data_IF_334521965943
#
_entry.id   IF_334521965943
#
_cell.length_a   1.000
_cell.length_b   1.000
_cell.length_c   1.000
_cell.angle_alpha   90.00
_cell.angle_beta   90.00
_cell.angle_gamma   90.00
#
_symmetry.space_group_name_H-M   'P 1'
#
loop_
_entity.id
_entity.type
_entity.pdbx_description
1 polymer ?
#
# COMPACT_ATOMS: atom_id res chain seq x y z
N UNK A 1 -6.11 23.49 -53.80
CA UNK A 1 -6.50 22.21 -55.24
C UNK A 1 -7.53 21.32 -54.70
N UNK A 2 -8.21 21.28 -55.86
CA UNK A 2 -9.30 20.47 -56.01
C UNK A 2 -9.11 18.90 -56.27
N UNK A 3 -8.76 18.37 -54.89
CA UNK A 3 -8.22 17.37 -54.80
C UNK A 3 -9.61 16.57 -54.84
N UNK A 4 -9.80 15.32 -55.25
CA UNK A 4 -10.50 14.44 -55.06
C UNK A 4 -9.55 12.65 -54.81
N UNK A 5 -10.65 12.36 -53.40
CA UNK A 5 -9.64 10.96 -52.90
C UNK A 5 -10.06 9.86 -53.69
N UNK A 6 -8.94 8.81 -54.01
CA UNK A 6 -8.89 8.10 -55.08
C UNK A 6 -10.31 7.16 -55.19
N UNK A 7 -11.06 7.10 -53.88
CA UNK A 7 -12.27 6.20 -53.79
C UNK A 7 -13.21 6.67 -54.17
N UNK A 8 -13.33 7.73 -54.77
CA UNK A 8 -14.12 8.62 -55.27
C UNK A 8 -13.92 9.32 -56.46
N UNK A 9 -13.32 8.45 -57.07
CA UNK A 9 -13.02 9.13 -58.52
C UNK A 9 -13.67 8.33 -59.53
N UNK A 10 -15.02 8.60 -59.95
CA UNK A 10 -15.73 7.57 -61.24
C UNK A 10 -14.11 7.62 -62.33
N UNK A 11 -14.35 6.40 -62.67
CA UNK A 11 -13.81 5.89 -63.35
C UNK A 11 -14.44 6.07 -64.96
N UNK A 12 -13.02 6.89 -66.27
CA UNK A 12 -14.16 6.83 -67.52
C UNK A 12 -14.32 4.97 -68.21
N UNK A 13 -15.52 5.05 -68.57
CA UNK A 13 -15.96 3.54 -69.04
C UNK A 13 -15.38 3.83 -70.30
N UNK A 14 -15.15 4.87 -71.21
CA UNK A 14 -14.97 4.79 -72.34
C UNK A 14 -13.56 5.41 -73.08
N UNK A 15 -12.62 4.48 -72.30
CA UNK A 15 -11.15 5.28 -72.43
C UNK A 15 -10.95 4.39 -73.89
N UNK A 16 -11.68 3.48 -74.68
CA UNK A 16 -11.12 2.54 -75.96
C UNK A 16 -11.64 3.03 -76.97
N UNK A 17 -12.21 4.61 -77.32
CA UNK A 17 -13.00 5.56 -77.93
C UNK A 17 -12.94 6.20 -77.97
N UNK A 18 -12.48 7.03 -79.26
CA UNK A 18 -12.20 8.34 -80.02
C UNK A 18 -12.30 9.78 -79.52
N UNK A 19 -13.80 9.72 -78.45
CA UNK A 19 -13.98 10.87 -78.04
C UNK A 19 -13.42 10.85 -76.06
N UNK A 20 -12.18 10.72 -75.78
CA UNK A 20 -11.88 10.51 -74.42
C UNK A 20 -12.13 11.79 -73.61
N UNK A 21 -11.43 13.20 -74.14
CA UNK A 21 -11.65 14.28 -73.26
C UNK A 21 -12.82 14.61 -72.58
N UNK A 22 -13.98 14.77 -73.68
CA UNK A 22 -15.09 15.15 -73.09
C UNK A 22 -15.70 14.08 -71.78
N UNK A 23 -16.12 12.67 -72.17
CA UNK A 23 -15.84 11.68 -70.92
C UNK A 23 -15.66 11.77 -70.23
N UNK A 24 -13.77 12.34 -70.17
CA UNK A 24 -12.88 12.48 -68.54
C UNK A 24 -13.17 13.45 -67.66
N UNK A 25 -13.83 15.12 -68.27
CA UNK A 25 -14.15 15.55 -67.71
C UNK A 25 -15.75 15.57 -67.14
N UNK A 26 -16.83 14.98 -67.80
CA UNK A 26 -17.85 14.53 -67.35
C UNK A 26 -17.73 13.66 -66.13
N UNK A 27 -16.74 11.99 -66.07
CA UNK A 27 -16.08 11.89 -65.19
C UNK A 27 -15.71 12.69 -63.60
N UNK A 28 -14.70 13.53 -64.13
CA UNK A 28 -14.30 14.41 -63.15
C UNK A 28 -14.95 15.39 -62.36
N UNK A 29 -16.44 15.93 -63.22
CA UNK A 29 -17.29 16.70 -62.73
C UNK A 29 -18.20 15.99 -61.81
N UNK A 30 -18.31 14.38 -62.27
CA UNK A 30 -19.47 13.20 -61.13
C UNK A 30 -18.53 13.60 -59.86
N UNK A 31 -16.96 12.98 -60.00
CA UNK A 31 -16.82 12.51 -58.70
C UNK A 31 -16.30 13.92 -57.71
N UNK A 32 -16.30 14.87 -58.26
CA UNK A 32 -16.30 16.22 -57.81
C UNK A 32 -17.49 16.42 -57.02
N UNK A 33 -19.16 16.07 -57.71
CA UNK A 33 -20.21 16.65 -57.01
C UNK A 33 -20.45 15.08 -55.92
N UNK A 34 -19.72 14.19 -56.29
CA UNK A 34 -19.87 12.96 -55.48
C UNK A 34 -19.40 13.30 -54.22
N UNK A 35 -18.52 13.74 -54.31
CA UNK A 35 -16.83 14.31 -52.90
C UNK A 35 -17.85 15.23 -52.03
N UNK A 36 -18.91 16.88 -53.23
CA UNK A 36 -18.86 17.54 -52.29
C UNK A 36 -19.94 17.13 -51.21
N UNK A 37 -21.16 16.09 -52.00
CA UNK A 37 -22.26 15.81 -51.41
C UNK A 37 -22.12 15.02 -50.18
N UNK A 38 -20.68 14.46 -50.39
CA UNK A 38 -20.60 13.24 -48.76
C UNK A 38 -19.80 13.82 -47.74
N UNK A 39 -19.33 14.86 -48.23
CA UNK A 39 -19.22 15.78 -47.43
C UNK A 39 -20.14 16.71 -46.77
N UNK A 40 -20.97 17.43 -46.96
CA UNK A 40 -22.28 17.84 -46.70
C UNK A 40 -22.68 17.01 -45.68
N UNK A 41 -23.01 15.40 -46.30
CA UNK A 41 -23.64 14.67 -45.24
C UNK A 41 -23.09 14.20 -44.12
N UNK A 42 -21.43 14.03 -44.23
CA UNK A 42 -20.30 14.06 -43.21
C UNK A 42 -20.48 15.51 -42.46
N UNK A 43 -20.78 16.51 -42.66
CA UNK A 43 -20.57 18.00 -41.73
C UNK A 43 -21.98 17.63 -40.97
N UNK A 44 -23.17 17.38 -41.74
CA UNK A 44 -24.69 16.86 -40.90
C UNK A 44 -25.07 16.00 -39.98
N UNK A 45 -23.84 15.22 -40.17
CA UNK A 45 -23.73 13.87 -39.20
C UNK A 45 -22.85 14.23 -37.68
N UNK A 46 -21.40 15.33 -38.18
CA UNK A 46 -20.95 15.54 -37.37
C UNK A 46 -21.42 17.02 -36.35
N UNK A 47 -22.54 17.73 -37.15
CA UNK A 47 -23.45 18.67 -36.03
C UNK A 47 -24.55 17.59 -35.23
N UNK A 48 -25.06 16.86 -35.78
CA UNK A 48 -25.73 16.58 -35.48
C UNK A 48 -25.09 15.47 -33.71
N UNK A 49 -24.37 15.02 -34.38
CA UNK A 49 -23.29 14.56 -32.65
C UNK A 49 -23.27 15.21 -32.04
N UNK A 50 -22.43 16.72 -32.51
CA UNK A 50 -22.54 17.88 -31.35
C UNK A 50 -23.46 17.91 -30.93
N UNK A 51 -24.62 18.20 -31.36
CA UNK A 51 -25.90 18.50 -30.61
C UNK A 51 -26.53 17.36 -30.10
N UNK A 52 -26.34 16.15 -29.90
CA UNK A 52 -26.23 15.21 -28.79
C UNK A 52 -25.33 15.19 -27.44
N UNK A 53 -24.08 15.49 -27.78
CA UNK A 53 -22.99 15.43 -26.77
C UNK A 53 -23.52 17.05 -25.74
N UNK A 54 -23.80 17.69 -26.62
CA UNK A 54 -23.65 19.00 -25.83
C UNK A 54 -25.27 19.27 -25.03
N UNK A 55 -26.69 18.30 -25.59
CA UNK A 55 -27.60 17.51 -24.72
C UNK A 55 -27.41 16.69 -23.71
N UNK A 56 -26.59 15.96 -23.94
CA UNK A 56 -25.62 14.89 -22.79
C UNK A 56 -24.99 15.82 -21.48
N UNK A 57 -24.17 16.74 -22.21
CA UNK A 57 -23.82 17.24 -20.80
C UNK A 57 -24.33 18.82 -20.39
N UNK A 58 -25.44 18.94 -20.77
CA UNK A 58 -26.01 19.57 -20.20
C UNK A 58 -27.40 18.85 -19.57
N UNK A 59 -27.53 17.43 -19.60
CA UNK A 59 -28.35 16.69 -18.99
C UNK A 59 -27.31 16.08 -17.87
N UNK A 60 -26.14 16.21 -17.93
CA UNK A 60 -24.74 15.68 -16.55
C UNK A 60 -25.08 16.94 -15.85
N UNK A 61 -24.98 17.96 -16.58
CA UNK A 61 -24.90 19.95 -15.61
C UNK A 61 -26.02 19.71 -14.70
N UNK A 62 -27.40 19.12 -14.95
CA UNK A 62 -28.54 19.64 -14.25
C UNK A 62 -28.75 18.26 -13.32
N UNK A 63 -27.56 17.36 -13.42
CA UNK A 63 -28.22 16.01 -12.55
C UNK A 63 -26.59 16.24 -11.40
N UNK A 64 -26.57 17.52 -10.70
CA UNK A 64 -25.64 17.87 -10.28
C UNK A 64 -25.69 17.26 -8.53
N UNK A 65 -27.00 17.32 -8.26
CA UNK A 65 -27.63 16.41 -7.17
C UNK A 65 -26.85 14.65 -6.80
N UNK A 66 -26.83 13.40 -7.95
CA UNK A 66 -26.13 12.52 -8.08
C UNK A 66 -25.24 12.66 -7.60
N UNK A 67 -23.97 13.30 -8.04
CA UNK A 67 -22.80 13.35 -6.99
C UNK A 67 -22.53 13.44 -5.73
N UNK A 68 -23.48 14.50 -5.27
CA UNK A 68 -23.61 14.47 -3.78
C UNK A 68 -24.54 13.51 -2.82
N UNK A 69 -25.54 13.04 -3.57
CA UNK A 69 -25.87 11.81 -3.08
C UNK A 69 -25.44 10.71 -3.41
N UNK A 70 -24.26 10.30 -4.25
CA UNK A 70 -23.55 9.24 -4.16
C UNK A 70 -22.23 9.28 -3.47
N UNK A 71 -21.68 10.33 -3.07
CA UNK A 71 -20.81 11.06 -2.20
C UNK A 71 -21.67 10.87 -0.22
N UNK A 72 -22.52 11.12 -0.35
CA UNK A 72 -23.37 10.99 0.76
C UNK A 72 -23.52 9.48 1.10
N UNK A 73 -24.44 8.79 0.51
CA UNK A 73 -24.89 7.37 0.34
C UNK A 73 -23.37 6.93 0.60
N UNK A 74 -22.18 6.94 0.12
CA UNK A 74 -20.82 6.42 0.44
C UNK A 74 -20.45 6.31 1.86
N UNK A 75 -20.76 7.25 2.29
CA UNK A 75 -20.53 8.47 3.65
C UNK A 75 -21.24 7.23 4.80
N UNK A 76 -22.50 7.41 4.55
CA UNK A 76 -23.44 6.41 5.61
C UNK A 76 -23.47 5.68 5.37
N UNK A 77 -23.13 4.40 3.91
CA UNK A 77 -22.73 2.71 4.40
C UNK A 77 -21.16 2.82 5.04
N UNK A 78 -20.33 3.55 4.74
CA UNK A 78 -18.89 3.60 5.41
C UNK A 78 -19.41 3.91 7.09
N UNK A 79 -19.84 4.72 7.46
CA UNK A 79 -20.14 4.93 9.08
C UNK A 79 -20.91 4.14 9.60
N UNK A 80 -22.24 3.11 8.87
CA UNK A 80 -22.99 2.06 8.96
C UNK A 80 -21.61 1.35 9.52
N UNK A 81 -21.61 0.64 8.59
CA UNK A 81 -20.39 -0.27 8.29
C UNK A 81 -19.39 -0.03 9.31
N UNK A 82 -18.67 0.83 9.39
CA UNK A 82 -17.60 1.30 10.86
C UNK A 82 -18.35 0.75 12.23
N UNK A 83 -19.52 1.26 12.33
CA UNK A 83 -20.16 1.19 13.40
C UNK A 83 -20.55 0.19 13.78
N UNK A 84 -21.06 -0.55 12.78
CA UNK A 84 -21.28 -2.22 13.37
C UNK A 84 -20.46 -3.30 13.61
N UNK A 85 -18.95 -2.81 13.05
CA UNK A 85 -17.70 -3.16 13.25
C UNK A 85 -17.40 -3.36 14.45
N UNK A 86 -17.21 -1.59 14.89
CA UNK A 86 -17.03 -1.35 15.77
C UNK A 86 -17.74 -1.96 17.12
N UNK A 87 -19.18 -2.04 17.35
CA UNK A 87 -20.06 -2.45 18.08
C UNK A 87 -19.48 -4.28 18.51
N UNK A 88 -19.49 -5.16 17.20
CA UNK A 88 -18.73 -6.31 16.86
C UNK A 88 -17.42 -6.45 17.89
N UNK A 89 -16.49 -5.41 17.33
CA UNK A 89 -15.48 -5.61 18.45
C UNK A 89 -15.71 -5.40 20.13
N UNK A 90 -16.36 -4.00 20.00
CA UNK A 90 -16.40 -4.00 22.04
C UNK A 90 -17.30 -5.25 22.58
N UNK A 91 -18.71 -5.47 21.86
CA UNK A 91 -19.03 -6.31 22.51
C UNK A 91 -18.15 -7.92 22.38
N UNK A 92 -16.88 -8.60 21.80
CA UNK A 92 -15.97 -9.23 21.91
C UNK A 92 -14.85 -9.16 22.94
N UNK A 93 -14.62 -7.50 22.92
CA UNK A 93 -13.46 -7.04 23.95
C UNK A 93 -14.25 -7.22 25.43
N UNK A 94 -15.69 -7.23 26.02
CA UNK A 94 -16.32 -7.23 26.77
C UNK A 94 -16.42 -8.33 27.24
N UNK A 95 -16.32 -9.68 26.57
CA UNK A 95 -16.80 -10.62 27.00
C UNK A 95 -14.71 -11.34 27.01
N UNK A 96 -13.67 -10.73 26.75
CA UNK A 96 -12.46 -10.90 27.05
C UNK A 96 -12.31 -10.55 28.40
N UNK A 97 -12.86 -9.46 29.16
CA UNK A 97 -12.38 -8.52 30.14
C UNK A 97 -13.15 -9.53 31.44
N UNK A 98 -12.31 -9.57 32.34
CA UNK A 98 -12.82 -10.07 33.71
C UNK A 98 -13.76 -9.63 34.37
N UNK A 99 -15.14 -9.81 34.50
CA UNK A 99 -16.26 -9.39 35.15
C UNK A 99 -15.88 -8.60 36.64
N UNK A 100 -14.35 -8.46 37.11
CA UNK A 100 -13.88 -7.81 38.33
C UNK A 100 -13.18 -6.63 37.82
N UNK A 101 -13.61 -5.96 36.54
CA UNK A 101 -13.22 -4.59 35.98
C UNK A 101 -14.34 -3.80 35.86
N UNK A 102 -15.86 -4.24 36.08
CA UNK A 102 -16.33 -3.23 35.84
C UNK A 102 -16.91 -3.44 37.46
N UNK A 103 -17.43 -2.27 38.02
CA UNK A 103 -18.19 -1.63 39.01
C UNK A 103 -17.16 -0.36 40.09
N UNK A 104 -17.36 0.37 39.45
CA UNK A 104 -17.23 1.73 40.11
C UNK A 104 -18.10 2.77 39.15
N UNK A 105 -18.96 3.46 39.93
CA UNK A 105 -20.18 4.47 39.47
C UNK A 105 -21.05 4.11 38.16
N UNK A 106 -21.82 4.34 38.59
CA UNK A 106 -22.93 4.39 37.41
C UNK A 106 -22.94 5.27 35.95
N UNK A 107 -22.31 4.99 35.04
CA UNK A 107 -22.85 5.90 33.61
C UNK A 107 -21.83 4.16 32.52
N UNK A 108 -22.78 4.44 31.90
CA UNK A 108 -22.80 3.29 30.50
C UNK A 108 -21.70 3.90 29.75
N UNK A 109 -20.38 4.13 30.27
CA UNK A 109 -19.39 4.49 29.15
C UNK A 109 -19.11 3.00 28.52
N UNK A 110 -19.09 3.57 26.87
CA UNK A 110 -18.81 2.38 26.00
C UNK A 110 -17.61 1.89 26.31
N UNK A 111 -16.83 0.03 26.07
CA UNK A 111 -16.05 -0.14 25.96
C UNK A 111 -15.11 0.90 25.40
N UNK A 112 -13.96 1.34 26.64
CA UNK A 112 -12.59 2.31 25.64
C UNK A 112 -11.89 0.66 25.80
N UNK A 113 -11.15 0.99 24.28
CA UNK A 113 -10.42 -0.14 23.80
C UNK A 113 -9.23 -0.23 24.65
N UNK A 114 -8.88 1.25 25.59
CA UNK A 114 -7.77 0.73 26.82
C UNK A 114 -8.37 0.24 27.66
N UNK A 115 -7.30 -0.11 28.50
CA UNK A 115 -7.00 -1.42 29.40
C UNK A 115 -6.26 -0.95 29.82
N UNK A 116 -6.43 -0.03 31.24
CA UNK A 116 -5.31 0.41 32.31
C UNK A 116 -5.21 -0.81 33.66
N UNK A 117 -4.02 -1.08 33.51
CA UNK A 117 -3.24 -1.79 34.68
C UNK A 117 -2.32 -1.27 34.97
N UNK A 118 -1.74 -0.56 35.14
CA UNK A 118 -0.48 0.37 35.51
C UNK A 118 -1.55 1.06 36.81
N UNK A 119 -0.65 1.97 37.90
CA UNK A 119 -0.89 2.81 38.60
C UNK A 119 -0.90 4.15 38.46
N UNK A 120 -0.99 4.12 36.67
CA UNK A 120 -0.86 5.81 36.11
C UNK A 120 -1.95 6.38 35.81
N UNK A 121 -2.57 7.28 36.11
CA UNK A 121 -3.76 8.04 36.23
C UNK A 121 -3.66 8.64 34.39
N UNK A 122 -4.34 8.24 33.54
CA UNK A 122 -4.34 8.81 32.10
C UNK A 122 -5.08 10.15 31.96
N UNK A 123 -4.27 10.86 31.48
CA UNK A 123 -5.37 12.39 31.29
C UNK A 123 -6.22 12.13 29.80
N UNK A 124 -7.17 13.41 30.37
CA UNK A 124 -8.39 13.12 28.82
C UNK A 124 -8.09 13.16 27.66
N UNK A 125 -6.43 14.01 27.50
CA UNK A 125 -5.97 14.07 25.76
C UNK A 125 -5.45 12.73 25.90
N UNK A 126 -4.64 11.78 26.95
CA UNK A 126 -4.00 10.89 26.71
C UNK A 126 -5.25 9.64 26.20
N UNK A 127 -6.27 9.78 26.90
CA UNK A 127 -7.19 8.55 26.59
C UNK A 127 -7.87 8.89 25.52
N UNK A 128 -8.14 10.00 24.52
CA UNK A 128 -8.39 10.42 23.57
C UNK A 128 -7.39 9.85 22.45
N UNK A 129 -6.29 10.18 22.82
CA UNK A 129 -5.46 9.50 21.47
C UNK A 129 -5.04 7.96 21.74
N UNK A 130 -4.90 7.31 22.79
CA UNK A 130 -5.12 5.66 22.63
C UNK A 130 -6.31 5.45 22.01
N UNK A 131 -7.35 5.82 22.45
CA UNK A 131 -8.41 5.56 22.10
C UNK A 131 -8.60 5.73 20.74
N UNK A 132 -7.79 5.96 19.99
CA UNK A 132 -7.95 5.76 18.41
C UNK A 132 -7.00 4.65 17.70
N UNK A 133 -6.42 3.60 19.16
CA UNK A 133 -5.60 2.32 18.34
C UNK A 133 -4.17 3.05 18.23
N UNK A 134 -3.35 1.88 17.95
CA UNK A 134 -1.78 1.36 18.00
C UNK A 134 -1.46 1.71 16.35
N UNK A 135 -2.45 1.79 15.82
CA UNK A 135 -2.74 1.83 14.06
C UNK A 135 -3.09 3.16 13.49
N UNK A 136 -3.20 4.47 14.42
CA UNK A 136 -3.37 5.48 14.26
C UNK A 136 -2.15 6.19 13.78
N UNK A 137 -2.58 6.88 12.37
CA UNK A 137 -1.32 7.59 12.23
C UNK A 137 -1.80 9.13 12.18
N UNK A 138 -0.76 9.85 13.12
CA UNK A 138 -0.78 11.26 13.25
C UNK A 138 -0.23 12.13 11.76
N UNK A 139 -1.31 12.71 11.32
CA UNK A 139 -0.53 14.09 10.08
C UNK A 139 0.65 14.85 10.78
N UNK A 140 1.24 14.57 9.92
CA UNK A 140 2.46 15.06 10.08
C UNK A 140 3.30 15.60 8.67
N UNK A 141 3.76 17.13 8.86
CA UNK A 141 4.53 17.37 7.61
C UNK A 141 5.42 16.55 6.85
N UNK A 142 4.90 16.46 5.28
CA UNK A 142 5.86 15.69 4.21
C UNK A 142 7.51 15.80 4.56
N UNK A 143 8.13 14.72 4.63
CA UNK A 143 9.34 15.30 4.72
C UNK A 143 10.43 14.81 3.45
N UNK A 144 10.22 16.33 2.84
CA UNK A 144 11.32 16.68 1.49
C UNK A 144 11.70 15.90 1.09
N UNK A 145 13.01 15.24 1.87
CA UNK A 145 14.05 14.65 1.69
C UNK A 145 13.55 13.38 1.17
N UNK A 146 12.51 12.47 2.02
CA UNK A 146 12.00 11.44 1.95
C UNK A 146 11.09 11.33 0.44
N UNK A 147 10.44 12.15 0.50
CA UNK A 147 9.74 12.52 -1.25
C UNK A 147 10.21 12.68 -1.85
N UNK A 148 11.21 13.32 -2.26
CA UNK A 148 12.36 13.23 -3.48
C UNK A 148 13.36 12.03 -3.63
N UNK A 149 13.40 11.30 -2.46
CA UNK A 149 14.10 9.97 -2.76
C UNK A 149 12.67 8.91 -3.23
N UNK A 150 11.37 8.93 -2.87
CA UNK A 150 10.70 8.21 -3.18
C UNK A 150 10.39 8.42 -4.63
N UNK A 151 10.13 9.80 -4.80
CA UNK A 151 10.30 10.07 -6.52
C UNK A 151 10.98 9.57 -7.60
N UNK A 152 12.62 9.57 -7.20
CA UNK A 152 13.79 8.97 -8.00
C UNK A 152 13.27 7.69 -7.86
N UNK A 153 13.15 6.59 -6.76
CA UNK A 153 12.80 5.85 -6.68
C UNK A 153 11.79 5.26 -7.57
N UNK A 154 10.50 6.03 -7.98
CA UNK A 154 9.87 5.78 -9.20
C UNK A 154 9.95 5.89 -10.08
N UNK A 155 11.01 7.27 -10.63
CA UNK A 155 11.86 7.02 -11.82
C UNK A 155 12.47 6.31 -12.46
N UNK A 156 13.42 5.85 -11.61
CA UNK A 156 14.15 4.36 -11.76
C UNK A 156 13.34 3.68 -12.14
N UNK A 157 12.13 2.97 -11.22
CA UNK A 157 11.05 1.57 -11.62
C UNK A 157 10.59 2.16 -13.37
N UNK A 158 10.15 3.17 -13.85
CA UNK A 158 9.64 3.43 -15.25
C UNK A 158 10.73 3.55 -16.00
N UNK A 159 12.17 4.26 -15.94
CA UNK A 159 13.23 3.76 -16.62
C UNK A 159 13.98 2.37 -16.64
N UNK A 160 13.63 1.73 -15.59
CA UNK A 160 14.08 0.08 -15.94
C UNK A 160 12.60 -0.70 -16.73
N UNK A 161 11.83 -0.27 -16.16
CA UNK A 161 10.57 -0.65 -17.85
C UNK A 161 10.50 -0.85 -18.60
N UNK A 162 10.87 0.86 -18.84
CA UNK A 162 11.18 1.35 -20.26
C UNK A 162 12.32 0.47 -20.91
N UNK A 163 13.90 0.24 -20.19
CA UNK A 163 14.92 -0.45 -20.29
C UNK A 163 14.97 -1.56 -21.10
N UNK A 164 13.72 -2.18 -19.77
CA UNK A 164 13.67 -4.22 -20.34
C UNK A 164 12.56 -4.15 -21.21
N UNK A 165 12.13 -3.25 -21.66
CA UNK A 165 10.75 -3.25 -22.78
C UNK A 165 10.77 -4.43 -23.80
N UNK A 166 12.23 -4.57 -24.78
CA UNK A 166 11.86 -5.60 -25.56
C UNK A 166 12.65 -6.93 -25.01
N UNK A 167 12.82 -7.08 -23.48
CA UNK A 167 13.15 -8.62 -23.03
C UNK A 167 11.84 -9.30 -22.41
N UNK A 168 10.26 -8.40 -22.27
CA UNK A 168 9.26 -9.19 -22.19
C UNK A 168 8.52 -9.75 -23.12
N UNK A 169 8.97 -9.82 -24.23
CA UNK A 169 8.08 -10.69 -25.47
C UNK A 169 8.58 -11.76 -25.31
N UNK A 170 9.51 -12.50 -24.56
CA UNK A 170 10.09 -13.84 -24.58
C UNK A 170 8.92 -14.83 -23.22
N UNK A 171 8.64 -13.93 -22.20
CA UNK A 171 7.68 -14.69 -21.43
C UNK A 171 6.76 -14.55 -21.24
N UNK A 172 5.98 -16.23 -21.82
CA UNK A 172 4.23 -16.28 -22.05
C UNK A 172 3.87 -16.33 -20.55
N UNK A 173 2.88 -15.04 -20.22
CA UNK A 173 2.16 -15.35 -18.89
C UNK A 173 1.51 -16.53 -18.53
N UNK A 174 2.13 -17.51 -17.96
CA UNK A 174 1.48 -18.80 -16.97
C UNK A 174 2.31 -18.57 -15.42
N UNK A 175 2.85 -17.83 -15.21
CA UNK A 175 3.52 -17.35 -14.01
C UNK A 175 2.29 -16.69 -13.16
N UNK A 176 1.67 -17.15 -12.50
CA UNK A 176 1.20 -16.44 -11.22
C UNK A 176 2.02 -15.61 -10.49
N UNK A 177 2.22 -14.11 -10.27
CA UNK A 177 2.85 -13.28 -9.34
C UNK A 177 3.57 -13.84 -8.41
N UNK A 178 4.91 -14.38 -8.43
CA UNK A 178 5.30 -15.04 -7.34
C UNK A 178 5.90 -13.85 -6.40
N UNK A 179 5.08 -13.86 -5.15
CA UNK A 179 5.57 -12.95 -4.06
C UNK A 179 7.20 -13.54 -3.89
N UNK A 180 7.48 -14.74 -4.65
CA UNK A 180 9.47 -14.75 -4.84
C UNK A 180 9.64 -13.31 -5.10
N UNK A 181 10.19 -12.07 -4.61
CA UNK A 181 11.39 -11.98 -4.68
C UNK A 181 12.00 -11.58 -2.95
N UNK A 182 13.00 -12.70 -2.86
CA UNK A 182 13.93 -12.70 -2.58
C UNK A 182 14.51 -11.31 -2.62
N UNK A 183 14.31 -10.60 -1.48
CA UNK A 183 15.54 -9.03 -1.83
C UNK A 183 16.89 -9.25 -2.38
N UNK A 184 16.98 -9.50 -3.45
CA UNK A 184 18.58 -9.02 -3.83
C UNK A 184 18.41 -8.12 -3.70
N UNK A 185 20.00 -7.64 -3.23
CA UNK A 185 20.47 -5.93 -3.08
C UNK A 185 20.49 -5.27 -4.53
N UNK A 186 18.92 -4.71 -3.99
CA UNK A 186 18.23 -3.94 -5.37
C UNK A 186 19.39 -3.09 -5.94
N UNK A 187 20.07 -3.88 -7.10
CA UNK A 187 20.57 -2.96 -7.90
C UNK A 187 20.29 -1.57 -7.79
N UNK A 188 21.34 -0.43 -7.67
CA UNK A 188 21.23 0.79 -7.45
C UNK A 188 21.07 1.56 -8.88
N UNK A 189 21.70 0.75 -9.95
CA UNK A 189 22.15 1.11 -11.67
C UNK A 189 20.76 1.88 -11.89
N UNK A 190 20.59 2.34 -12.77
CA UNK A 190 19.30 3.28 -13.07
C UNK A 190 19.69 3.73 -14.55
N UNK A 191 18.93 3.31 -15.66
CA UNK A 191 18.98 4.01 -17.17
C UNK A 191 20.03 5.00 -17.24
N UNK A 192 20.61 5.36 -18.22
CA UNK A 192 21.07 6.66 -18.34
C UNK A 192 19.82 7.28 -18.70
N UNK A 193 19.76 8.69 -18.67
CA UNK A 193 18.99 9.41 -19.44
C UNK A 193 19.08 10.03 -20.94
N UNK A 194 18.45 10.43 -21.47
CA UNK A 194 18.24 10.74 -23.04
C UNK A 194 18.37 9.49 -23.88
N UNK A 195 17.80 8.02 -23.01
CA UNK A 195 17.39 7.44 -24.09
C UNK A 195 15.91 7.50 -24.64
N UNK A 196 14.93 7.99 -24.03
CA UNK A 196 13.70 7.95 -24.74
C UNK A 196 13.41 9.16 -24.04
N UNK A 197 13.46 10.76 -25.00
CA UNK A 197 13.14 11.86 -24.93
C UNK A 197 11.35 12.03 -23.99
N UNK A 198 10.56 11.08 -24.68
CA UNK A 198 9.24 11.10 -24.27
C UNK A 198 8.98 10.85 -22.64
N UNK A 199 9.66 9.90 -22.08
CA UNK A 199 10.04 9.16 -20.51
C UNK A 199 10.52 10.42 -19.49
N UNK A 200 11.51 10.96 -20.19
CA UNK A 200 12.54 12.34 -20.24
C UNK A 200 11.23 13.17 -19.48
N UNK A 201 10.52 13.56 -20.72
CA UNK A 201 9.89 14.86 -20.75
C UNK A 201 8.83 14.65 -19.40
N UNK A 202 7.95 13.41 -19.99
CA UNK A 202 7.09 12.87 -18.86
C UNK A 202 7.82 12.52 -17.23
N UNK A 203 8.88 12.90 -17.02
CA UNK A 203 9.21 12.41 -15.50
C UNK A 203 9.06 13.98 -14.79
N UNK A 204 9.70 14.77 -16.22
CA UNK A 204 10.61 16.04 -15.25
C UNK A 204 9.13 16.92 -15.09
N UNK A 205 7.94 16.55 -16.02
CA UNK A 205 6.61 17.20 -15.43
C UNK A 205 6.04 16.84 -14.28
N UNK A 206 6.34 15.45 -14.33
CA UNK A 206 5.65 14.56 -13.23
C UNK A 206 6.59 15.23 -11.79
N UNK A 207 7.83 15.06 -11.77
CA UNK A 207 8.91 15.85 -11.07
C UNK A 207 8.15 16.99 -10.57
N UNK A 208 8.33 17.98 -11.42
CA UNK A 208 7.66 19.63 -11.05
C UNK A 208 6.27 19.57 -10.40
N UNK A 209 5.60 18.80 -11.45
CA UNK A 209 3.96 19.05 -10.92
C UNK A 209 4.01 18.65 -8.93
N UNK A 210 4.13 17.17 -9.20
CA UNK A 210 4.15 16.98 -7.66
C UNK A 210 5.08 17.75 -6.40
N UNK A 211 6.11 17.82 -6.95
CA UNK A 211 6.77 18.87 -5.87
C UNK A 211 5.75 20.09 -5.85
N UNK A 212 5.40 20.72 -6.53
CA UNK A 212 4.29 21.55 -6.72
C UNK A 212 3.08 21.87 -5.63
N UNK A 213 2.72 20.41 -6.17
CA UNK A 213 1.69 20.27 -5.33
C UNK A 213 1.85 20.02 -3.86
N UNK A 214 2.85 18.96 -3.40
CA UNK A 214 2.99 18.19 -2.28
C UNK A 214 3.16 19.82 -1.78
N UNK A 215 4.10 20.90 -1.93
CA UNK A 215 4.10 22.36 -1.35
C UNK A 215 3.03 23.10 -0.86
N UNK A 216 1.94 23.13 -2.48
CA UNK A 216 0.85 23.61 -1.79
C UNK A 216 -0.02 23.02 -0.94
N UNK A 217 -0.31 21.51 -1.21
CA UNK A 217 -0.92 21.19 0.10
C UNK A 217 -0.17 20.55 1.29
N UNK A 218 0.39 20.98 1.74
CA UNK A 218 1.15 21.01 3.07
C UNK A 218 0.55 22.09 3.88
N UNK A 219 0.71 23.22 3.36
CA UNK A 219 -0.24 24.02 4.16
C UNK A 219 -1.74 23.95 4.00
N UNK A 220 -2.26 22.97 3.61
CA UNK A 220 -3.28 23.03 3.47
C UNK A 220 -3.87 21.90 4.55
N UNK A 221 -2.94 20.76 4.65
CA UNK A 221 -3.77 19.55 5.72
C UNK A 221 -4.25 19.51 6.72
N UNK A 222 -5.23 19.27 7.18
CA UNK A 222 -5.86 19.47 7.99
C UNK A 222 -5.30 18.39 9.23
N UNK A 223 -4.99 18.83 10.24
CA UNK A 223 -4.61 18.70 11.73
C UNK A 223 -5.07 17.57 12.29
N UNK A 224 -4.78 16.20 12.14
CA UNK A 224 -5.85 15.30 13.21
C UNK A 224 -5.46 14.84 14.25
N UNK A 225 -4.88 15.65 15.16
CA UNK A 225 -4.61 15.55 16.72
C UNK A 225 -4.63 17.20 16.73
N UNK A 226 -5.03 17.79 17.78
CA UNK A 226 -5.32 18.53 18.35
C UNK A 226 -3.40 18.68 19.07
N UNK A 227 -2.93 20.31 19.11
CA UNK A 227 -1.43 20.43 20.05
C UNK A 227 -1.63 19.82 21.51
N UNK A 228 -2.78 19.58 21.98
CA UNK A 228 -2.94 18.91 23.42
C UNK A 228 -2.42 17.58 23.21
N UNK A 229 -3.34 16.81 22.34
CA UNK A 229 -2.98 15.28 21.79
C UNK A 229 -1.74 15.05 21.47
N UNK A 230 -0.98 15.79 20.75
CA UNK A 230 0.18 15.68 20.26
C UNK A 230 1.24 15.44 21.29
N UNK A 231 1.08 16.31 22.36
CA UNK A 231 1.59 16.86 23.85
C UNK A 231 1.94 15.34 24.58
N UNK A 232 0.43 14.60 24.65
CA UNK A 232 0.15 13.41 24.80
C UNK A 232 0.90 12.70 24.67
N UNK A 233 0.95 12.41 23.17
CA UNK A 233 1.54 11.23 22.70
C UNK A 233 3.28 11.18 23.17
N UNK A 234 4.18 12.31 23.09
CA UNK A 234 5.39 12.82 23.73
C UNK A 234 5.34 11.95 24.92
N UNK A 235 4.29 12.79 26.04
CA UNK A 235 4.24 12.42 27.25
C UNK A 235 4.41 10.65 27.43
N UNK A 236 3.50 10.45 26.69
CA UNK A 236 2.93 9.10 26.93
C UNK A 236 4.45 7.97 26.24
N UNK A 237 5.14 8.58 25.50
CA UNK A 237 5.87 7.91 24.71
C UNK A 237 7.51 7.69 25.52
N UNK A 238 7.72 9.54 26.26
CA UNK A 238 9.02 9.36 27.28
C UNK A 238 8.44 9.31 28.44
N UNK A 239 7.28 8.43 29.14
CA UNK A 239 7.04 8.16 30.62
C UNK A 239 7.80 7.09 30.96
N UNK A 240 8.36 7.07 31.80
CA UNK A 240 9.64 6.18 32.48
C UNK A 240 8.75 4.81 32.80
N UNK A 241 7.71 5.04 33.73
CA UNK A 241 7.26 4.05 34.44
C UNK A 241 6.32 3.20 33.85
N UNK A 242 5.69 3.41 32.99
CA UNK A 242 4.38 2.77 32.06
C UNK A 242 5.21 2.34 30.92
N UNK A 243 4.70 1.15 30.39
CA UNK A 243 4.07 0.51 28.92
C UNK A 243 3.21 0.21 28.30
N UNK A 244 3.35 0.77 27.21
CA UNK A 244 1.70 0.37 26.06
C UNK A 244 2.16 -0.38 25.05
N UNK A 245 1.19 -1.45 25.16
CA UNK A 245 1.51 -2.94 24.12
C UNK A 245 0.24 -2.99 23.88
N UNK A 246 -0.08 -3.36 22.40
CA UNK A 246 -1.19 -4.42 21.96
C UNK A 246 -1.61 -5.83 22.96
N UNK A 247 -3.10 -6.11 23.14
CA UNK A 247 -3.11 -7.13 23.97
C UNK A 247 -2.94 -8.65 22.82
N UNK A 248 -3.09 -9.56 23.39
CA UNK A 248 -2.86 -10.60 22.62
C UNK A 248 -4.07 -10.88 21.84
N UNK A 249 -5.16 -10.67 22.18
CA UNK A 249 -6.34 -10.92 22.08
C UNK A 249 -7.37 -9.86 22.10
N UNK A 250 -8.14 -9.10 21.20
CA UNK A 250 -9.34 -8.34 21.01
C UNK A 250 -8.56 -6.77 20.65
N UNK A 251 -7.54 -6.82 20.79
CA UNK A 251 -6.92 -5.54 19.67
C UNK A 251 -7.10 -4.59 20.87
N UNK A 252 -6.96 -4.37 21.93
CA UNK A 252 -6.89 -3.42 23.05
C UNK A 252 -6.03 -3.02 23.10
N UNK A 253 -5.55 -2.12 23.52
CA UNK A 253 -4.22 -1.04 23.81
C UNK A 253 -4.09 -1.10 25.57
N UNK A 254 -3.31 -1.57 26.30
CA UNK A 254 -2.90 -1.94 27.38
C UNK A 254 -1.28 -1.43 27.89
N UNK A 255 -2.20 -0.47 28.81
CA UNK A 255 -1.09 0.20 29.55
C UNK A 255 -1.01 -0.83 31.18
N UNK A 256 0.86 -1.10 31.58
CA UNK A 256 1.04 -2.09 32.81
C UNK A 256 2.20 -0.64 32.76
N UNK A 257 2.44 -0.68 34.86
CA UNK A 257 3.43 -0.79 35.33
C UNK A 257 4.77 -1.69 34.30
N UNK A 258 6.18 -0.38 33.79
CA UNK A 258 6.85 -1.03 33.71
C UNK A 258 7.79 -2.18 34.32
N UNK A 259 7.55 -1.98 35.71
CA UNK A 259 8.37 -3.18 36.63
C UNK A 259 7.62 -4.17 36.56
N UNK A 260 6.24 -3.77 36.28
CA UNK A 260 5.45 -5.60 36.74
C UNK A 260 5.66 -6.20 35.03
N UNK A 261 5.55 -5.57 34.06
CA UNK A 261 5.98 -6.23 32.83
C UNK A 261 7.57 -6.75 32.66
N UNK A 262 8.74 -6.14 33.20
CA UNK A 262 10.20 -6.73 33.35
C UNK A 262 9.69 -8.03 34.44
N UNK A 263 9.18 -7.94 35.62
CA UNK A 263 9.16 -8.96 36.10
C UNK A 263 8.68 -10.37 35.70
N UNK A 264 7.38 -9.28 35.02
CA UNK A 264 6.46 -11.36 33.81
C UNK A 264 7.87 -11.33 32.92
N UNK A 265 8.40 -11.01 32.15
CA UNK A 265 9.79 -11.42 31.48
C UNK A 265 10.58 -12.32 32.39
N UNK A 266 11.20 -11.85 33.14
CA UNK A 266 12.27 -12.34 34.35
C UNK A 266 11.65 -13.67 34.64
N UNK A 267 10.10 -13.52 35.23
CA UNK A 267 9.28 -14.57 35.54
C UNK A 267 9.39 -16.17 34.97
N UNK A 268 9.16 -15.68 33.25
CA UNK A 268 9.14 -16.89 32.31
C UNK A 268 10.67 -16.60 31.91
N UNK A 269 11.70 -16.04 31.56
CA UNK A 269 13.01 -16.78 31.29
C UNK A 269 13.42 -16.90 32.17
N UNK A 270 13.21 -17.35 33.41
CA UNK A 270 14.19 -18.02 34.87
C UNK A 270 13.78 -19.39 34.95
N UNK A 271 12.51 -19.79 33.73
CA UNK A 271 12.40 -21.44 33.65
C UNK A 271 13.50 -21.96 32.89
N UNK A 272 14.09 -22.64 34.07
CA UNK A 272 14.76 -23.96 33.48
C UNK A 272 15.23 -24.59 32.95
N UNK A 273 13.80 -25.62 32.83
CA UNK A 273 13.15 -26.61 32.21
C UNK A 273 13.43 -25.92 30.87
N UNK A 274 13.21 -24.93 30.36
CA UNK A 274 12.95 -24.65 28.49
C UNK A 274 14.45 -23.96 28.44
N UNK A 275 14.49 -22.96 29.02
CA UNK A 275 15.75 -21.70 28.86
C UNK A 275 17.09 -22.01 29.62
N UNK A 276 18.04 -21.65 29.02
CA UNK A 276 19.49 -22.03 29.48
C UNK A 276 20.25 -20.43 29.79
N UNK A 277 20.45 -19.67 30.58
CA UNK A 277 21.32 -18.73 30.52
C UNK A 277 22.88 -18.42 29.38
N UNK A 278 22.89 -18.04 28.43
CA UNK A 278 24.02 -17.91 27.64
C UNK A 278 25.06 -16.98 28.41
N UNK A 279 26.41 -17.32 28.38
CA UNK A 279 27.51 -16.54 29.20
C UNK A 279 27.88 -15.81 28.23
N UNK A 280 27.38 -15.21 27.12
CA UNK A 280 27.99 -13.96 25.73
C UNK A 280 26.76 -14.49 24.91
N UNK A 281 26.57 -13.15 24.42
CA UNK A 281 26.26 -13.01 22.76
C UNK A 281 26.70 -14.00 21.63
N UNK A 282 25.78 -14.93 21.35
CA UNK A 282 26.26 -16.09 20.71
C UNK A 282 26.67 -15.64 18.84
N UNK A 283 25.91 -14.53 18.37
CA UNK A 283 25.89 -14.15 17.43
C UNK A 283 26.50 -14.11 16.62
N UNK A 284 28.08 -13.90 16.54
CA UNK A 284 29.30 -13.80 16.62
C UNK A 284 29.69 -15.55 16.08
N UNK A 285 29.52 -16.28 17.07
CA UNK A 285 29.70 -17.59 16.55
C UNK A 285 28.85 -18.22 15.51
N UNK A 286 27.43 -18.52 15.79
CA UNK A 286 26.64 -18.62 14.85
C UNK A 286 27.02 -17.75 13.33
N UNK A 287 27.23 -16.82 13.17
CA UNK A 287 27.32 -16.13 12.08
C UNK A 287 28.64 -17.34 11.37
N UNK A 288 29.60 -16.86 12.10
CA UNK A 288 30.71 -18.33 10.96
C UNK A 288 30.34 -19.39 10.93
N UNK A 289 29.42 -19.96 11.74
CA UNK A 289 28.58 -21.45 11.50
C UNK A 289 27.91 -21.01 10.54
N UNK A 290 26.99 -20.47 10.43
CA UNK A 290 25.98 -20.34 9.19
C UNK A 290 26.82 -19.45 7.81
N UNK A 291 27.95 -19.01 7.64
CA UNK A 291 28.45 -19.02 6.75
C UNK A 291 29.38 -20.13 5.94
N UNK A 292 29.73 -21.27 7.16
CA UNK A 292 30.57 -22.14 7.01
C UNK A 292 29.21 -23.28 6.46
N UNK A 293 27.82 -23.40 6.76
CA UNK A 293 26.85 -24.11 6.71
C UNK A 293 26.58 -24.01 5.03
N UNK A 294 26.94 -22.50 4.17
CA UNK A 294 26.10 -22.10 3.55
C UNK A 294 27.14 -22.25 2.31
N UNK A 295 28.50 -22.20 2.09
CA UNK A 295 29.54 -22.84 1.84
C UNK A 295 29.81 -24.44 1.34
N UNK A 296 29.10 -25.17 2.42
CA UNK A 296 28.86 -26.36 2.13
C UNK A 296 27.48 -26.87 1.20
N UNK A 297 26.22 -25.76 0.60
CA UNK A 297 25.42 -26.40 -0.08
C UNK A 297 25.75 -26.16 -1.60
N UNK A 298 25.73 -27.18 -2.09
CA UNK A 298 25.69 -27.06 -3.75
C UNK A 298 25.26 -26.21 -4.63
N UNK A 299 23.77 -25.82 -4.72
CA UNK A 299 22.35 -25.39 -4.94
C UNK A 299 22.67 -24.14 -4.32
N UNK A 300 23.17 -23.38 -3.53
CA UNK A 300 23.29 -21.91 -2.84
C UNK A 300 23.84 -21.29 -3.14
N UNK A 301 23.43 -20.19 -3.94
CA UNK A 301 24.29 -19.15 -4.12
C UNK A 301 24.26 -17.98 -3.27
N UNK A 302 25.43 -17.51 -2.26
CA UNK A 302 25.40 -16.75 -1.64
C UNK A 302 24.54 -15.28 -1.72
N UNK A 303 23.89 -14.77 -2.66
CA UNK A 303 22.97 -14.04 -3.53
C UNK A 303 21.58 -14.53 -3.19
N UNK A 304 21.09 -15.49 -3.00
CA UNK A 304 19.89 -15.93 -2.43
C UNK A 304 19.72 -15.60 -1.65
N UNK A 305 20.28 -15.76 -0.23
CA UNK A 305 19.91 -15.83 1.08
C UNK A 305 20.27 -14.38 1.34
N UNK A 306 19.76 -13.00 1.84
CA UNK A 306 19.75 -12.03 2.77
C UNK A 306 20.13 -12.27 3.83
N UNK A 307 21.09 -12.33 4.62
CA UNK A 307 21.96 -12.44 5.44
C UNK A 307 21.74 -10.64 6.01
N UNK A 308 21.55 -10.26 7.05
CA UNK A 308 21.75 -9.14 7.48
C UNK A 308 23.29 -8.48 7.91
N UNK A 309 23.84 -7.59 7.32
CA UNK A 309 24.92 -6.86 7.76
C UNK A 309 25.21 -7.08 8.72
N UNK A 310 24.52 -6.27 10.06
CA UNK A 310 24.52 -6.40 11.20
C UNK A 310 23.83 -7.46 11.90
N UNK A 311 23.80 -8.93 11.94
CA UNK A 311 22.87 -9.23 12.85
C UNK A 311 22.72 -9.40 14.26
N UNK A 312 21.54 -9.19 14.66
CA UNK A 312 21.24 -8.98 16.08
C UNK A 312 20.56 -10.04 16.75
N UNK A 313 20.50 -10.70 17.97
CA UNK A 313 19.72 -11.57 18.78
C UNK A 313 18.47 -10.71 18.70
N UNK A 314 17.44 -12.38 18.78
CA UNK A 314 15.97 -11.84 18.59
C UNK A 314 15.67 -10.80 19.86
N UNK A 315 14.69 -10.13 19.55
CA UNK A 315 14.22 -9.10 20.67
C UNK A 315 12.88 -9.66 21.05
N UNK A 316 12.91 -10.48 22.71
CA UNK A 316 12.01 -10.46 22.86
C UNK A 316 11.09 -9.48 23.97
N UNK A 317 9.85 -10.01 23.60
CA UNK A 317 8.69 -8.80 24.25
C UNK A 317 7.18 -9.93 25.01
N UNK A 318 7.40 -9.43 25.58
CA UNK A 318 5.36 -9.99 25.66
C UNK A 318 4.12 -8.78 25.26
N UNK A 319 3.44 -9.65 24.86
CA UNK A 319 2.00 -9.40 24.77
C UNK A 319 0.98 -9.63 26.06
N UNK A 320 0.15 -8.56 26.40
CA UNK A 320 -0.45 -9.20 27.91
C UNK A 320 -1.67 -9.95 27.44
N UNK A 321 -2.01 -10.91 27.72
CA UNK A 321 -3.34 -11.77 27.98
C UNK A 321 -4.44 -11.39 29.11
N UNK A 322 -4.99 -10.14 28.46
CA UNK A 322 -6.19 -9.65 29.51
C UNK A 322 -6.94 -10.71 29.83
N UNK A 323 -7.51 -11.90 28.71
CA UNK A 323 -8.30 -12.50 29.18
C UNK A 323 -8.32 -14.03 29.67
N UNK A 324 -7.17 -13.87 30.71
CA UNK A 324 -6.58 -14.96 31.11
C UNK A 324 -5.98 -14.06 32.80
N UNK A 325 -6.79 -15.43 34.28
CA UNK A 325 -6.16 -14.36 35.30
C UNK A 325 -4.96 -13.90 35.25
N UNK A 326 -4.29 -13.15 36.17
CA UNK A 326 -3.06 -12.40 36.38
C UNK A 326 -2.99 -12.17 35.14
N UNK A 327 -3.32 -11.63 33.83
CA UNK A 327 -2.98 -11.12 33.11
C UNK A 327 -1.35 -11.43 32.23
N UNK A 328 -0.84 -12.40 32.29
CA UNK A 328 0.28 -13.13 32.04
C UNK A 328 0.57 -12.91 30.37
N UNK A 329 1.87 -12.66 30.04
CA UNK A 329 1.97 -12.16 29.11
C UNK A 329 2.49 -13.23 27.92
N UNK A 330 2.55 -12.97 26.72
CA UNK A 330 2.84 -14.08 25.46
C UNK A 330 3.54 -13.65 25.42
N UNK A 331 5.01 -14.52 25.75
CA UNK A 331 6.09 -14.30 24.92
C UNK A 331 6.30 -14.52 23.41
N UNK A 332 7.02 -13.44 22.77
CA UNK A 332 7.48 -13.08 21.32
C UNK A 332 9.03 -12.72 21.02
N UNK A 333 9.09 -13.79 20.38
CA UNK A 333 11.02 -13.74 20.06
C UNK A 333 10.88 -12.97 18.61
N UNK A 334 11.43 -11.90 18.29
CA UNK A 334 11.35 -11.24 16.52
C UNK A 334 12.25 -11.82 16.13
N UNK A 335 12.15 -12.28 14.97
CA UNK A 335 13.03 -12.81 14.15
C UNK A 335 13.85 -11.02 13.24
N UNK A 336 12.77 -10.03 12.74
CA UNK A 336 13.59 -9.20 12.29
C UNK A 336 14.55 -8.81 12.63
N UNK A 337 15.86 -8.58 11.85
CA UNK A 337 17.48 -8.55 11.79
C UNK A 337 18.16 -9.38 12.62
N UNK A 338 17.40 -10.78 12.59
CA UNK A 338 18.03 -11.64 13.53
C UNK A 338 19.06 -12.70 12.29
N UNK A 339 19.84 -12.86 12.77
CA UNK A 339 20.68 -13.79 11.61
C UNK A 339 20.38 -14.84 10.73
N UNK A 340 19.23 -15.28 11.49
CA UNK A 340 18.36 -16.23 10.17
C UNK A 340 17.15 -15.86 9.83
N UNK A 341 16.88 -14.58 9.54
CA UNK A 341 16.11 -14.26 8.81
C UNK A 341 16.12 -14.13 7.41
N UNK A 342 16.76 -13.97 6.58
CA UNK A 342 17.37 -14.49 5.32
C UNK A 342 17.13 -16.07 4.73
N UNK A 343 17.85 -16.86 5.35
CA UNK A 343 17.72 -17.89 5.64
C UNK A 343 16.22 -18.89 5.49
N UNK A 344 15.38 -18.41 6.75
CA UNK A 344 13.85 -18.75 6.99
C UNK A 344 13.22 -18.50 5.86
N UNK A 345 13.30 -16.96 5.61
CA UNK A 345 12.48 -16.80 3.72
C UNK A 345 12.89 -17.32 2.95
N UNK A 346 14.06 -17.95 2.02
CA UNK A 346 14.87 -19.01 1.54
C UNK A 346 13.96 -20.33 1.91
N UNK A 347 13.85 -20.78 3.26
CA UNK A 347 13.60 -22.14 3.60
C UNK A 347 11.84 -21.98 3.12
N UNK A 348 11.08 -20.93 3.43
CA UNK A 348 9.51 -20.59 3.53
C UNK A 348 9.44 -20.62 2.00
N UNK A 349 10.45 -19.92 1.13
CA UNK A 349 10.46 -20.04 -0.54
C UNK A 349 10.15 -21.56 -1.17
N UNK A 350 11.23 -22.18 -0.22
CA UNK A 350 11.13 -23.53 -0.87
C UNK A 350 10.16 -24.88 -0.40
N UNK A 351 9.37 -24.38 0.91
CA UNK A 351 8.38 -25.10 1.31
C UNK A 351 7.03 -24.78 0.80
N UNK A 352 6.69 -23.11 0.29
CA UNK A 352 5.90 -22.54 -0.06
C UNK A 352 4.85 -23.33 -1.02
N UNK A 353 5.47 -24.24 -1.96
CA UNK A 353 4.60 -24.66 -3.39
C UNK A 353 3.83 -25.79 -2.42
N UNK A 354 4.50 -26.63 -1.76
CA UNK A 354 3.82 -28.37 -1.09
C UNK A 354 2.52 -27.25 0.14
N UNK A 355 3.14 -26.11 0.87
CA UNK A 355 2.03 -25.83 1.77
C UNK A 355 0.46 -25.28 0.73
N UNK A 356 0.87 -24.72 -0.58
CA UNK A 356 0.06 -24.54 -1.54
C UNK A 356 -0.99 -25.37 -2.25
N UNK A 357 -0.33 -26.69 -2.09
CA UNK A 357 -0.71 -27.82 -3.15
C UNK A 357 -1.57 -28.64 -2.10
N UNK A 358 -1.59 -28.27 -0.64
CA UNK A 358 -2.51 -28.77 0.36
C UNK A 358 -4.18 -28.79 0.08
N UNK A 359 -4.55 -29.91 0.22
CA UNK A 359 -6.49 -29.68 0.45
C UNK A 359 -6.61 -28.66 0.48
N UNK A 360 -6.41 -28.51 2.10
CA UNK A 360 -6.58 -27.49 3.71
C UNK A 360 -6.17 -26.02 3.08
N UNK A 361 -6.01 -25.89 1.82
CA UNK A 361 -4.82 -24.36 1.79
C UNK A 361 -6.74 -23.82 1.47
N UNK A 362 -6.55 -22.28 1.88
CA UNK A 362 -7.71 -21.67 0.97
C UNK A 362 -6.65 -20.13 0.02
N UNK A 363 -7.79 -20.23 -0.94
CA UNK A 363 -7.38 -19.28 -1.70
C UNK A 363 -7.20 -17.85 -1.33
#
# INVERSE_FOLDING_TARGET
>A
MDIIPNGLKVKNPLLSTYYTDHSERLCHTLSKKLRNHLISILYSKQENIKKELSNLETLINNQTSIQTDFTRIRQEIYITHFTSLQRKKDCKLSKLLPATWGHNSGTPNPPSNIVNLSNYTLSPEEKSVLSRGLSFCPATPTNMIQFCGDLEAYFRRLRLKEYFQDNTEQCTDTRVPSHQQHKKKNSTWTPPEGRNDSLDLYIECFRRRAQAEIVEQQHRLPHNLSRAERNAIHSLRNHPDIIIKEADKGGAVVIMNRSDYQKEAARQLSNTKFYRPLPSDPTEEYTKKLQHLLRTLPTLTPEEINIPLEPRPGLFYLLPKIHKPGNPGRPIISGIGTLTEGLSGYMDSLLRPYATSTPSYLR
#
